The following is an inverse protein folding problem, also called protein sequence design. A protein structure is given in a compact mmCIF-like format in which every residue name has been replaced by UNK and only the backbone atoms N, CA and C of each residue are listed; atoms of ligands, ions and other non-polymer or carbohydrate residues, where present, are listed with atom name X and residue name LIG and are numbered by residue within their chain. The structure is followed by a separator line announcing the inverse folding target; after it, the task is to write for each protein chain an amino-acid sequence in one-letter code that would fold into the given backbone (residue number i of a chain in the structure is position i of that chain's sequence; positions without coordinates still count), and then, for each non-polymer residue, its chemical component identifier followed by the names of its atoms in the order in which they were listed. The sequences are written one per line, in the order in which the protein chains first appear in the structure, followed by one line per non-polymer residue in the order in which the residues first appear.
data_IF_723068518268
#
_entry.id   IF_723068518268
#
_cell.length_a   1.000
_cell.length_b   1.000
_cell.length_c   1.000
_cell.angle_alpha   90.00
_cell.angle_beta   90.00
_cell.angle_gamma   90.00
#
_symmetry.space_group_name_H-M   'P 1'
#
loop_
_entity.id
_entity.type
_entity.pdbx_description
1 polymer ?
#
# COMPACT_ATOMS: atom_id res chain seq x y z
N UNK A 1 -4.56 -17.12 31.59
CA UNK A 1 -3.70 -17.89 31.96
C UNK A 1 -4.20 -19.15 32.07
N UNK A 2 -3.53 -20.31 31.33
CA UNK A 2 -3.85 -21.61 31.54
C UNK A 2 -3.18 -22.45 32.42
N UNK A 3 -3.84 -23.03 33.12
CA UNK A 3 -3.50 -23.54 34.38
C UNK A 3 -2.35 -24.68 34.18
N UNK A 4 -1.34 -24.46 32.99
CA UNK A 4 -0.41 -25.58 33.51
C UNK A 4 1.00 -25.18 32.92
N UNK A 5 0.91 -23.96 33.25
CA UNK A 5 2.40 -22.93 33.13
C UNK A 5 2.98 -23.63 31.93
N UNK A 6 2.58 -23.62 30.71
CA UNK A 6 3.25 -23.39 29.73
C UNK A 6 3.51 -22.16 28.72
N UNK A 7 4.51 -21.24 29.19
CA UNK A 7 4.32 -19.90 28.01
C UNK A 7 4.40 -20.45 26.71
N UNK A 8 3.34 -19.71 26.48
CA UNK A 8 2.91 -19.44 25.17
C UNK A 8 3.78 -18.44 24.22
N UNK A 9 4.12 -18.66 23.23
CA UNK A 9 5.17 -18.06 22.64
C UNK A 9 4.15 -17.52 21.32
N UNK A 10 3.83 -16.78 21.04
CA UNK A 10 3.56 -15.96 19.86
C UNK A 10 3.98 -15.85 18.54
N UNK A 11 3.67 -16.26 17.58
CA UNK A 11 4.45 -16.82 16.14
C UNK A 11 4.82 -15.04 15.74
N UNK A 12 3.46 -13.73 15.93
CA UNK A 12 4.11 -12.47 15.75
C UNK A 12 3.85 -11.74 17.37
N UNK A 13 4.01 -10.35 17.13
CA UNK A 13 3.35 -9.36 18.00
C UNK A 13 4.42 -8.28 18.11
N UNK A 14 3.35 -7.10 18.33
CA UNK A 14 3.86 -5.68 18.36
C UNK A 14 4.80 -5.46 19.52
N UNK A 15 5.96 -5.02 19.51
CA UNK A 15 7.02 -4.57 20.64
C UNK A 15 6.80 -3.09 20.50
N UNK A 16 5.96 -2.93 21.96
CA UNK A 16 5.55 -1.68 22.58
C UNK A 16 6.13 -1.38 24.00
N UNK A 17 6.68 -0.36 23.81
CA UNK A 17 7.78 0.50 24.93
C UNK A 17 6.92 1.50 25.87
N UNK A 18 7.81 2.27 26.34
CA UNK A 18 7.17 3.23 26.99
C UNK A 18 7.00 4.53 26.35
N UNK A 19 7.85 4.43 25.05
CA UNK A 19 8.01 5.79 24.34
C UNK A 19 6.67 5.64 23.11
N UNK A 20 6.39 4.83 22.84
CA UNK A 20 4.78 4.45 22.50
C UNK A 20 3.54 4.64 23.34
N UNK A 21 3.81 4.45 24.61
CA UNK A 21 2.73 4.35 25.57
C UNK A 21 2.30 6.20 25.90
N UNK A 22 3.90 6.51 25.88
CA UNK A 22 3.94 8.03 26.34
C UNK A 22 3.45 9.20 25.43
N UNK A 23 3.80 8.85 23.94
CA UNK A 23 3.65 9.34 22.64
C UNK A 23 2.15 9.28 22.56
N UNK A 24 1.26 7.75 22.58
CA UNK A 24 -0.09 7.62 22.29
C UNK A 24 -0.93 8.62 23.29
N UNK A 25 -0.67 8.11 24.57
CA UNK A 25 -1.35 9.08 25.75
C UNK A 25 -1.41 10.46 25.61
N UNK A 26 0.27 11.06 25.18
CA UNK A 26 0.24 12.72 24.52
C UNK A 26 -0.66 12.92 23.55
N UNK A 27 -0.93 12.52 22.63
CA UNK A 27 -1.95 12.72 20.83
C UNK A 27 -3.39 12.48 21.93
N UNK A 28 -3.56 11.80 22.77
CA UNK A 28 -5.23 11.95 23.14
C UNK A 28 -5.40 13.35 23.70
N UNK A 29 -4.54 13.39 24.78
CA UNK A 29 -4.25 14.56 25.41
C UNK A 29 -4.57 16.06 24.48
N UNK A 30 -3.58 16.22 23.32
CA UNK A 30 -3.62 16.67 22.15
C UNK A 30 -4.76 16.99 21.06
N UNK A 31 -5.30 15.89 21.20
CA UNK A 31 -6.16 15.31 19.79
C UNK A 31 -7.42 16.24 19.82
N UNK A 32 -7.79 17.13 20.46
CA UNK A 32 -8.58 18.53 20.20
C UNK A 32 -8.19 19.97 20.90
N UNK A 33 -8.15 20.57 19.23
CA UNK A 33 -7.57 22.13 19.21
C UNK A 33 -6.52 22.32 17.89
N UNK A 34 -5.56 23.10 18.25
CA UNK A 34 -4.46 23.78 17.20
C UNK A 34 -3.68 22.43 16.63
N UNK A 35 -3.27 20.71 17.74
CA UNK A 35 -2.37 20.19 17.27
C UNK A 35 -3.38 19.13 17.28
N UNK A 36 -4.24 18.75 16.38
CA UNK A 36 -5.80 17.99 15.69
C UNK A 36 -4.90 17.58 14.77
N UNK A 37 -4.05 17.87 13.85
CA UNK A 37 -3.99 17.02 12.72
C UNK A 37 -1.46 17.02 13.16
N UNK A 38 -1.41 17.38 13.87
CA UNK A 38 -0.08 17.09 14.72
C UNK A 38 0.38 15.61 13.94
N UNK A 39 -0.12 14.99 14.96
CA UNK A 39 0.89 13.48 14.87
C UNK A 39 0.44 13.06 13.45
N UNK A 40 -0.52 13.50 12.67
CA UNK A 40 -0.74 12.62 11.38
C UNK A 40 0.33 13.27 10.59
N UNK A 41 0.59 14.83 10.52
CA UNK A 41 1.26 15.36 9.96
C UNK A 41 2.81 15.09 9.88
N UNK A 42 3.19 14.88 11.53
CA UNK A 42 4.70 14.15 11.68
C UNK A 42 4.97 12.96 11.39
N UNK A 43 3.82 12.00 11.52
CA UNK A 43 3.83 10.35 10.91
C UNK A 43 4.07 10.39 9.34
N UNK A 44 3.67 11.42 8.72
CA UNK A 44 3.70 11.57 7.15
C UNK A 44 4.77 11.99 6.88
N UNK A 45 5.35 13.14 7.76
CA UNK A 45 6.37 13.60 7.63
C UNK A 45 7.80 12.63 7.48
N UNK A 46 8.12 12.10 8.50
CA UNK A 46 8.97 10.96 9.20
C UNK A 46 9.02 9.75 8.07
N UNK A 47 7.30 9.38 7.55
CA UNK A 47 7.39 8.05 6.86
C UNK A 47 7.57 8.53 4.89
N UNK A 48 7.01 9.93 5.14
CA UNK A 48 7.96 10.14 3.47
C UNK A 48 10.06 10.50 3.47
N UNK A 49 10.32 10.56 4.82
CA UNK A 49 11.24 10.65 4.68
C UNK A 49 12.13 9.34 4.86
N UNK A 50 11.76 8.12 5.55
CA UNK A 50 12.05 7.24 5.30
C UNK A 50 12.03 6.24 4.10
N UNK A 51 10.72 6.26 3.26
CA UNK A 51 10.51 5.03 2.23
C UNK A 51 11.05 6.27 0.62
N UNK A 52 11.22 7.80 1.03
CA UNK A 52 12.25 8.54 0.02
C UNK A 52 10.62 9.09 -1.00
N UNK A 53 9.68 8.96 -0.56
CA UNK A 53 8.78 9.52 -1.76
C UNK A 53 8.66 10.95 -1.31
N UNK A 54 7.93 11.75 -2.13
CA UNK A 54 8.12 13.09 -2.43
C UNK A 54 6.45 13.64 -1.74
N UNK A 55 5.58 12.87 -1.86
CA UNK A 55 4.20 12.64 -1.48
C UNK A 55 3.52 11.88 -1.00
N UNK A 56 3.31 11.64 0.28
CA UNK A 56 2.94 10.66 1.46
C UNK A 56 1.22 11.35 1.73
N UNK A 57 0.28 10.46 1.44
CA UNK A 57 -1.23 10.72 1.97
C UNK A 57 -1.89 9.41 2.93
N UNK A 58 -1.62 10.11 4.02
CA UNK A 58 -2.38 9.10 5.21
C UNK A 58 -4.19 8.50 5.08
N UNK A 59 -4.23 7.23 5.41
CA UNK A 59 -5.71 6.95 4.84
C UNK A 59 -6.15 5.91 5.99
N UNK A 60 -7.26 5.91 6.13
CA UNK A 60 -8.10 4.87 7.34
C UNK A 60 -7.71 3.56 7.56
N UNK A 61 -7.28 2.95 6.10
CA UNK A 61 -6.67 1.63 5.98
C UNK A 61 -5.67 1.45 4.81
N UNK A 62 -5.17 0.58 3.99
CA UNK A 62 -4.24 0.44 3.19
C UNK A 62 -6.01 0.43 2.15
N UNK A 63 -6.41 -0.69 2.51
CA UNK A 63 -8.01 -0.58 1.57
C UNK A 63 -8.23 0.73 0.65
N UNK A 64 -8.55 1.76 1.79
CA UNK A 64 -8.93 2.89 1.23
C UNK A 64 -7.56 3.46 0.55
N UNK A 65 -6.95 3.29 0.74
CA UNK A 65 -5.64 3.69 0.32
C UNK A 65 -5.43 3.10 -1.45
N UNK A 66 -5.41 1.88 -1.90
CA UNK A 66 -5.95 1.18 -3.14
C UNK A 66 -7.09 1.64 -3.98
N UNK A 67 -7.78 1.65 -2.98
CA UNK A 67 -9.46 2.78 -3.85
C UNK A 67 -8.97 4.06 -4.00
N UNK A 68 -8.18 4.58 -3.22
CA UNK A 68 -7.99 6.32 -3.59
C UNK A 68 -6.96 6.24 -5.19
N UNK A 69 -5.79 5.26 -5.11
CA UNK A 69 -5.32 4.66 -5.63
C UNK A 69 -5.65 4.28 -7.51
N UNK A 70 -6.48 3.73 -7.30
CA UNK A 70 -7.32 3.73 -8.55
C UNK A 70 -8.64 4.05 -8.85
N UNK A 71 -9.08 4.81 -8.36
CA UNK A 71 -10.06 6.77 -8.80
C UNK A 71 -9.04 7.50 -9.28
N UNK A 72 -7.93 7.48 -8.93
CA UNK A 72 -6.65 8.48 -9.42
C UNK A 72 -6.65 8.04 -11.13
N UNK A 73 -6.54 6.82 -11.20
CA UNK A 73 -6.23 6.13 -12.61
C UNK A 73 -7.56 6.55 -13.30
N UNK A 74 -8.30 7.16 -12.84
CA UNK A 74 -9.75 7.25 -13.77
C UNK A 74 -10.13 6.49 -14.87
N UNK A 75 -10.57 4.79 -14.19
CA UNK A 75 -10.75 4.24 -15.38
C UNK A 75 -12.17 3.75 -15.55
N UNK A 76 -12.05 3.13 -17.06
CA UNK A 76 -13.84 2.87 -17.48
C UNK A 76 -14.34 1.35 -16.78
N UNK A 77 -15.12 1.60 -17.19
CA UNK A 77 -15.70 0.06 -16.96
C UNK A 77 -14.86 -1.50 -17.74
N UNK A 78 -14.62 -1.03 -19.02
CA UNK A 78 -13.91 -2.12 -19.98
C UNK A 78 -12.18 -2.26 -19.54
N UNK A 79 -11.64 -1.05 -18.94
CA UNK A 79 -10.23 -1.25 -18.44
C UNK A 79 -10.33 -2.47 -17.55
N UNK A 80 -8.90 -2.86 -17.74
CA UNK A 80 -8.55 -4.11 -16.82
C UNK A 80 -7.16 -3.68 -15.86
N UNK A 81 -7.17 -4.28 -14.84
CA UNK A 81 -6.35 -4.81 -13.92
C UNK A 81 -5.89 -5.59 -13.59
N UNK A 82 -4.51 -5.88 -13.97
CA UNK A 82 -3.71 -7.43 -13.68
C UNK A 82 -3.71 -7.48 -12.33
N UNK A 83 -4.35 -8.62 -11.55
CA UNK A 83 -3.67 -8.54 -10.09
C UNK A 83 -3.20 -9.72 -9.91
N UNK A 84 -2.86 -9.99 -8.88
CA UNK A 84 -2.53 -11.31 -8.73
C UNK A 84 -3.45 -12.17 -7.55
N UNK A 85 -3.74 -13.45 -7.65
CA UNK A 85 -4.68 -14.53 -7.31
C UNK A 85 -4.93 -15.11 -6.16
N UNK A 86 -2.90 -14.57 -5.87
CA UNK A 86 -2.73 -14.76 -4.55
C UNK A 86 -2.07 -13.71 -3.69
N UNK A 87 -2.86 -13.51 -3.34
CA UNK A 87 -2.85 -11.69 -2.31
C UNK A 87 -4.62 -11.73 -0.83
N UNK A 88 -4.13 -10.99 -0.38
CA UNK A 88 -5.21 -10.57 0.52
C UNK A 88 -6.60 -9.19 -0.28
N UNK A 89 -7.64 -9.93 -0.41
CA UNK A 89 -8.54 -9.31 -1.18
C UNK A 89 -8.56 -8.15 -1.54
N UNK A 90 -8.42 -7.15 -0.90
CA UNK A 90 -7.86 -5.74 -0.93
C UNK A 90 -7.03 -5.29 -1.79
N UNK A 91 -6.43 -5.86 -2.15
CA UNK A 91 -5.70 -5.82 -3.55
C UNK A 91 -6.14 -5.90 -4.54
N UNK A 92 -7.45 -6.77 -4.75
CA UNK A 92 -8.27 -6.68 -6.10
C UNK A 92 -9.58 -6.39 -6.17
N UNK A 93 -9.92 -5.94 -4.98
CA UNK A 93 -12.04 -5.09 -4.92
C UNK A 93 -12.05 -4.39 -4.99
N UNK A 94 -10.70 -3.09 -4.70
CA UNK A 94 -10.81 -1.78 -5.01
C UNK A 94 -11.19 -1.31 -7.05
N UNK A 95 -10.59 -2.90 -7.86
CA UNK A 95 -10.71 -2.38 -8.87
C UNK A 95 -12.17 -2.50 -9.25
N UNK A 96 -12.74 -3.11 -8.52
CA UNK A 96 -14.47 -3.55 -8.76
C UNK A 96 -14.89 -2.09 -8.18
N UNK A 97 -14.68 -1.60 -7.08
CA UNK A 97 -15.15 -0.60 -6.25
C UNK A 97 -15.71 0.67 -7.46
N UNK A 98 -13.94 0.97 -8.57
CA UNK A 98 -14.44 1.79 -9.53
C UNK A 98 -14.80 1.29 -10.35
N UNK A 99 -15.17 0.22 -10.65
CA UNK A 99 -16.31 -0.57 -12.14
C UNK A 99 -15.45 -1.17 -13.29
N UNK A 100 -13.91 -1.20 -12.74
CA UNK A 100 -13.04 -1.86 -13.72
C UNK A 100 -13.35 -3.35 -13.39
N UNK A 101 -12.38 -4.03 -14.06
CA UNK A 101 -12.54 -5.64 -14.58
C UNK A 101 -10.82 -5.84 -14.16
N UNK A 102 -10.99 -6.88 -12.69
CA UNK A 102 -9.92 -7.34 -12.25
C UNK A 102 -9.54 -8.67 -13.49
N UNK A 103 -8.25 -8.69 -13.94
CA UNK A 103 -7.90 -9.82 -14.28
C UNK A 103 -6.72 -10.74 -13.31
N UNK A 104 -7.21 -11.58 -13.16
CA UNK A 104 -6.53 -12.44 -11.75
C UNK A 104 -5.80 -12.99 -12.75
N UNK A 105 -3.99 -13.23 -12.31
CA UNK A 105 -3.25 -14.40 -12.81
C UNK A 105 -2.70 -14.56 -11.61
N UNK A 106 -1.65 -15.92 -12.06
CA UNK A 106 -1.32 -17.12 -11.27
C UNK A 106 0.22 -16.28 -10.69
N UNK A 107 0.54 -16.95 -9.41
CA UNK A 107 1.89 -16.35 -9.29
C UNK A 107 2.72 -17.49 -9.39
N UNK A 108 4.39 -17.35 -9.44
CA UNK A 108 5.54 -18.12 -9.09
C UNK A 108 5.35 -19.03 -7.68
N UNK A 109 5.39 -19.82 -8.02
CA UNK A 109 5.61 -21.30 -6.92
C UNK A 109 6.42 -21.01 -6.04
N UNK A 110 7.51 -20.44 -6.44
CA UNK A 110 8.98 -20.28 -5.54
C UNK A 110 8.47 -19.03 -4.42
N UNK A 111 8.52 -18.18 -5.51
CA UNK A 111 8.35 -16.80 -4.58
C UNK A 111 6.65 -16.40 -4.21
N UNK A 112 6.12 -16.94 -4.47
CA UNK A 112 4.89 -16.29 -4.50
C UNK A 112 4.24 -15.42 -4.59
N UNK A 113 4.87 -13.95 -5.97
CA UNK A 113 4.59 -13.11 -6.70
C UNK A 113 4.45 -13.06 -8.22
N UNK A 114 4.00 -12.15 -8.36
CA UNK A 114 3.74 -11.89 -9.54
C UNK A 114 5.12 -12.08 -10.73
N UNK A 115 4.92 -12.29 -11.66
CA UNK A 115 6.36 -12.26 -12.82
C UNK A 115 5.93 -11.18 -13.77
N UNK A 116 7.21 -10.52 -14.38
CA UNK A 116 6.92 -10.16 -15.79
C UNK A 116 6.26 -11.11 -17.16
N UNK A 117 6.22 -12.38 -16.92
CA UNK A 117 6.15 -13.28 -18.10
C UNK A 117 4.49 -13.49 -17.74
N UNK A 118 3.79 -13.16 -16.68
CA UNK A 118 2.15 -13.69 -16.32
C UNK A 118 1.88 -12.50 -16.66
N UNK A 119 2.16 -11.25 -16.65
CA UNK A 119 1.77 -10.14 -16.67
C UNK A 119 1.79 -9.86 -18.40
N UNK A 120 3.27 -10.13 -18.89
CA UNK A 120 3.01 -9.92 -20.58
C UNK A 120 1.72 -11.08 -20.85
N UNK A 121 1.74 -11.88 -20.86
CA UNK A 121 0.61 -13.38 -21.10
C UNK A 121 -0.87 -12.59 -21.25
N UNK A 122 -0.65 -11.81 -19.91
CA UNK A 122 -2.23 -11.13 -19.78
C UNK A 122 -2.77 -9.77 -20.12
N UNK A 123 -2.23 -8.95 -20.94
CA UNK A 123 -2.21 -8.20 -21.59
C UNK A 123 -3.12 -7.92 -22.79
N UNK A 124 -3.67 -6.97 -22.39
CA UNK A 124 -4.63 -6.96 -23.64
C UNK A 124 -4.90 -5.52 -23.80
N UNK A 125 -5.91 -4.94 -24.94
CA UNK A 125 -6.03 -3.30 -25.46
C UNK A 125 -6.54 -2.65 -24.28
N UNK A 126 -7.31 -3.34 -23.26
CA UNK A 126 -7.89 -2.51 -22.13
C UNK A 126 -6.94 -2.73 -21.04
N UNK A 127 -5.94 -3.34 -21.15
CA UNK A 127 -5.23 -3.24 -19.76
C UNK A 127 -4.79 -1.92 -19.40
N UNK A 128 -4.80 -1.35 -18.50
CA UNK A 128 -4.21 -0.26 -17.62
C UNK A 128 -3.26 0.16 -16.54
N UNK A 129 -3.05 -0.91 -16.06
CA UNK A 129 -2.98 -0.63 -14.66
C UNK A 129 -2.07 -2.54 -14.35
N UNK A 130 -1.13 -2.50 -13.79
CA UNK A 130 -0.89 -3.62 -12.61
C UNK A 130 -0.83 -3.74 -11.09
N UNK A 131 -1.27 -4.56 -10.17
CA UNK A 131 -1.07 -4.51 -8.57
C UNK A 131 0.29 -5.64 -8.74
N UNK A 132 0.80 -4.95 -8.10
CA UNK A 132 2.39 -6.42 -7.96
C UNK A 132 2.17 -5.80 -6.36
N UNK A 133 2.30 -6.92 -5.71
CA UNK A 133 2.42 -7.20 -4.52
C UNK A 133 3.54 -7.84 -3.92
N UNK A 134 4.39 -7.07 -2.97
CA UNK A 134 5.36 -7.60 -2.21
C UNK A 134 4.82 -8.25 -0.68
N UNK A 135 4.15 -9.98 -1.12
CA UNK A 135 3.33 -10.64 -0.01
C UNK A 135 4.07 -11.33 0.50
N UNK A 136 3.69 -11.09 2.21
CA UNK A 136 4.97 -11.80 2.90
C UNK A 136 6.11 -11.00 2.97
N UNK A 137 6.36 -9.75 2.74
CA UNK A 137 7.87 -8.88 2.68
C UNK A 137 8.65 -9.76 1.50
N UNK A 138 8.30 -10.91 0.36
CA UNK A 138 8.88 -11.31 -0.73
C UNK A 138 8.82 -10.39 -1.91
N UNK A 139 10.08 -10.15 -2.34
CA UNK A 139 10.17 -9.53 -3.45
C UNK A 139 9.92 -9.69 -4.74
N UNK A 140 9.05 -9.54 -5.45
CA UNK A 140 9.26 -9.98 -7.22
C UNK A 140 10.44 -9.59 -7.88
N UNK A 141 10.58 -9.90 -9.21
CA UNK A 141 11.66 -9.64 -9.76
C UNK A 141 11.36 -8.33 -10.90
N UNK A 142 11.53 -6.88 -10.18
CA UNK A 142 11.09 -5.79 -10.07
C UNK A 142 11.59 -5.19 -11.62
N UNK A 143 12.57 -5.57 -11.67
CA UNK A 143 13.51 -5.01 -13.09
C UNK A 143 12.68 -5.30 -14.06
N UNK A 144 12.76 -6.78 -14.46
CA UNK A 144 11.72 -7.68 -15.54
C UNK A 144 10.44 -7.15 -15.54
N UNK A 145 9.37 -6.86 -14.34
CA UNK A 145 8.12 -6.07 -14.20
C UNK A 145 8.17 -4.56 -14.76
N UNK A 146 8.78 -3.91 -13.96
CA UNK A 146 9.44 -2.74 -14.06
C UNK A 146 9.10 -2.39 -15.89
N UNK A 147 10.74 -3.25 -16.74
CA UNK A 147 10.77 -3.28 -18.21
C UNK A 147 9.31 -3.54 -19.02
N UNK A 148 8.13 -4.51 -18.87
CA UNK A 148 7.00 -4.79 -19.21
C UNK A 148 6.16 -4.21 -19.60
N UNK A 149 6.22 -3.24 -17.59
CA UNK A 149 5.20 -2.33 -17.48
C UNK A 149 5.48 -0.88 -18.56
N UNK A 150 6.70 -0.45 -18.70
CA UNK A 150 7.03 0.65 -19.33
C UNK A 150 6.46 0.25 -20.77
N UNK A 151 7.10 -0.74 -21.44
CA UNK A 151 6.67 -0.99 -22.57
C UNK A 151 5.94 -0.88 -23.11
N UNK A 152 4.84 -1.43 -22.46
CA UNK A 152 3.40 -1.35 -22.90
C UNK A 152 2.78 -0.23 -21.81
N UNK A 153 3.23 0.67 -21.44
CA UNK A 153 2.31 1.99 -20.88
C UNK A 153 1.40 1.85 -19.71
N UNK A 154 2.01 0.50 -18.94
CA UNK A 154 0.32 0.27 -17.73
C UNK A 154 1.32 1.07 -16.41
N UNK A 155 0.30 1.65 -15.63
CA UNK A 155 0.35 1.40 -14.32
C UNK A 155 0.66 0.94 -13.54
N UNK A 156 1.87 1.15 -12.61
CA UNK A 156 2.22 0.29 -11.21
C UNK A 156 1.63 0.49 -9.88
N UNK A 157 0.64 -0.57 -9.61
CA UNK A 157 0.16 -0.33 -8.26
C UNK A 157 1.13 -1.13 -7.32
N UNK A 158 2.27 -0.39 -6.39
CA UNK A 158 2.65 -1.22 -5.52
C UNK A 158 1.92 -1.38 -4.35
N UNK A 159 1.82 -3.05 -3.86
CA UNK A 159 0.87 -2.90 -2.39
C UNK A 159 2.42 -3.91 -1.42
N UNK A 160 2.77 -2.71 -1.15
CA UNK A 160 3.54 -2.99 0.03
C UNK A 160 3.33 -3.29 1.15
N UNK A 161 1.74 -3.44 1.50
CA UNK A 161 1.22 -3.80 2.77
C UNK A 161 2.03 -4.65 3.50
N UNK A 162 2.56 -5.39 3.15
CA UNK A 162 3.53 -6.41 4.04
C UNK A 162 5.23 -6.42 3.48
N UNK A 163 5.47 -5.31 2.96
CA UNK A 163 7.10 -5.25 2.26
C UNK A 163 7.40 -4.39 3.39
N UNK A 164 7.58 -3.88 4.45
CA UNK A 164 8.12 -2.59 4.98
C UNK A 164 9.35 -2.85 5.63
N UNK A 165 10.53 -2.67 5.04
CA UNK A 165 11.91 -3.08 5.49
C UNK A 165 12.34 -4.43 4.72
N UNK A 166 11.53 -5.01 3.71
CA UNK A 166 12.34 -6.01 2.45
C UNK A 166 12.63 -4.89 1.21
N UNK A 167 13.89 -5.18 0.64
CA UNK A 167 14.43 -4.88 0.13
C UNK A 167 14.81 -5.67 -1.25
N UNK A 168 14.80 -5.28 -2.59
CA UNK A 168 15.29 -5.43 -3.52
C UNK A 168 16.33 -4.75 -4.10
N UNK A 169 17.01 -5.56 -4.38
CA UNK A 169 18.70 -4.85 -5.09
C UNK A 169 19.54 -3.86 -4.37
N UNK A 170 18.85 -3.80 -2.80
CA UNK A 170 19.06 -2.54 -2.09
C UNK A 170 17.55 -1.56 -2.24
N UNK A 171 17.11 -1.05 -2.77
CA UNK A 171 15.84 -0.35 -2.86
C UNK A 171 14.79 -0.88 -2.38
N UNK A 172 14.26 0.38 -1.00
CA UNK A 172 13.04 -0.62 -0.17
C UNK A 172 11.41 -0.85 -1.13
N UNK A 173 11.37 -2.22 -0.70
CA UNK A 173 9.68 -2.17 -0.67
C UNK A 173 9.10 -1.12 -0.49
N UNK A 174 8.09 -0.67 -1.42
CA UNK A 174 7.22 0.33 -1.91
C UNK A 174 7.90 1.53 -2.39
N UNK A 175 9.04 1.23 -3.47
CA UNK A 175 9.99 2.20 -3.37
C UNK A 175 9.45 2.18 -5.52
N UNK A 176 8.82 1.37 -5.79
CA UNK A 176 9.24 0.97 -7.55
C UNK A 176 7.76 1.33 -8.27
N UNK A 177 6.45 1.55 -7.32
CA UNK A 177 5.34 1.53 -8.18
C UNK A 177 5.23 3.23 -8.24
N UNK A 178 3.90 3.86 -9.34
CA UNK A 178 3.93 4.53 -9.64
C UNK A 178 2.98 5.61 -8.79
N UNK A 179 2.28 4.36 -8.02
CA UNK A 179 1.83 4.63 -6.84
C UNK A 179 2.37 3.58 -5.88
N UNK A 180 2.09 3.49 -4.21
CA UNK A 180 2.54 2.47 -3.25
C UNK A 180 2.18 2.82 -2.41
N UNK A 181 1.38 1.86 -1.57
CA UNK A 181 0.33 1.23 -0.40
C UNK A 181 0.98 0.30 0.51
N UNK A 182 0.95 1.35 1.88
CA UNK A 182 0.80 0.57 2.95
C UNK A 182 -0.22 0.37 4.13
N UNK A 183 0.13 -0.74 4.80
CA UNK A 183 -0.52 -0.79 6.16
C UNK A 183 -0.18 -0.74 7.20
N UNK A 184 -0.81 -0.32 8.32
CA UNK A 184 -0.78 -0.14 9.37
C UNK A 184 -1.55 -0.79 10.38
N UNK A 185 -2.12 -1.90 9.89
CA UNK A 185 -2.82 -2.61 10.65
C UNK A 185 -2.22 -3.50 11.45
N UNK A 186 -3.50 -3.80 12.72
CA UNK A 186 -2.46 -4.59 13.85
C UNK A 186 -1.73 -6.03 13.49
N UNK A 187 -2.02 -5.97 12.33
CA UNK A 187 -1.38 -7.89 11.95
C UNK A 187 0.13 -7.18 11.36
N UNK A 188 0.19 -6.03 10.91
CA UNK A 188 1.66 -6.14 10.19
C UNK A 188 2.52 -5.57 10.89
N UNK A 189 3.83 -5.55 10.16
CA UNK A 189 4.87 -5.50 11.14
C UNK A 189 4.93 -4.06 11.67
N UNK A 190 4.77 -3.10 11.10
CA UNK A 190 4.40 -1.85 11.98
C UNK A 190 3.34 -1.71 11.93
N UNK A 191 2.37 -1.38 13.45
CA UNK A 191 1.23 -0.92 13.01
C UNK A 191 0.57 0.38 14.13
N UNK A 192 -0.72 0.58 14.13
CA UNK A 192 -1.39 1.77 14.56
C UNK A 192 -2.45 1.26 15.00
N UNK A 193 -2.86 -0.41 14.69
CA UNK A 193 -4.61 -0.56 15.12
C UNK A 193 -5.14 -0.70 13.54
N UNK A 194 -5.12 0.62 13.32
CA UNK A 194 -5.79 0.33 11.87
C UNK A 194 -4.99 1.84 10.96
N UNK A 195 -4.68 2.32 9.79
CA UNK A 195 -3.79 2.80 9.48
C UNK A 195 -3.86 2.13 8.03
N UNK A 196 -3.11 3.29 6.91
CA UNK A 196 -2.71 2.70 5.08
C UNK A 196 -1.87 4.29 4.89
N UNK A 197 -1.10 4.44 3.85
CA UNK A 197 -0.10 5.39 3.30
C UNK A 197 -0.08 5.02 1.87
N UNK A 198 -0.80 5.83 1.39
CA UNK A 198 -0.28 6.11 -0.34
C UNK A 198 0.72 7.56 -0.62
N UNK A 199 1.77 6.16 -1.33
CA UNK A 199 2.61 7.08 -1.67
C UNK A 199 2.80 7.17 -3.34
N UNK A 200 3.69 8.79 -3.71
CA UNK A 200 4.12 8.98 -4.95
C UNK A 200 4.92 9.71 -5.14
N UNK A 201 5.91 9.73 -6.09
CA UNK A 201 6.43 11.07 -6.69
C UNK A 201 5.77 11.99 -7.60
N UNK A 202 4.42 11.51 -8.19
CA UNK A 202 3.76 12.46 -9.01
C UNK A 202 2.90 12.92 -8.81
N UNK A 203 2.87 14.44 -8.77
CA UNK A 203 2.18 15.50 -8.27
C UNK A 203 0.87 15.12 -8.57
N UNK A 204 0.50 15.07 -9.85
CA UNK A 204 -0.86 15.00 -10.23
C UNK A 204 -2.20 14.07 -9.69
N UNK A 205 -0.70 12.86 -9.61
CA UNK A 205 -1.74 11.50 -9.06
C UNK A 205 -2.08 11.95 -7.37
N UNK A 206 -0.94 12.53 -6.68
CA UNK A 206 -1.14 13.26 -4.88
C UNK A 206 -2.45 14.13 -5.30
N UNK A 207 -2.17 14.81 -6.15
CA UNK A 207 -3.57 16.17 -5.97
C UNK A 207 -4.85 15.38 -6.24
N UNK A 208 -4.56 14.76 -7.21
CA UNK A 208 -6.35 13.69 -7.07
C UNK A 208 -6.51 13.21 -6.03
N UNK A 209 -5.93 12.32 -5.23
CA UNK A 209 -5.56 11.42 -4.31
C UNK A 209 -6.50 12.36 -3.44
N UNK A 210 -5.41 13.48 -3.18
CA UNK A 210 -5.61 14.51 -1.95
C UNK A 210 -7.25 15.03 -2.04
N UNK A 211 -7.33 15.45 -2.94
CA UNK A 211 -8.91 15.96 -3.46
C UNK A 211 -10.18 15.01 -3.29
N UNK A 212 -9.72 13.56 -3.52
CA UNK A 212 -10.97 12.81 -3.78
C UNK A 212 -10.92 12.54 -2.03
N UNK A 213 -9.86 12.32 -1.37
CA UNK A 213 -10.04 11.91 0.13
C UNK A 213 -10.82 12.96 1.43
N UNK A 214 -10.52 14.67 0.25
CA UNK A 214 -10.86 15.53 1.25
C UNK A 214 -12.60 15.85 0.74
N UNK A 215 -13.22 14.95 0.52
CA UNK A 215 -14.68 15.16 -0.18
C UNK A 215 -14.52 15.65 -1.27
N UNK A 216 -13.77 16.19 -2.13
CA UNK A 216 -13.47 17.00 -3.11
C UNK A 216 -13.87 18.52 -3.02
N UNK A 217 -12.64 18.73 -1.60
CA UNK A 217 -12.73 20.62 -1.63
C UNK A 217 -10.89 20.69 -1.82
N UNK A 218 -10.73 21.58 -1.97
CA UNK A 218 -9.46 22.30 -3.06
C UNK A 218 -8.73 22.56 -1.56
N UNK A 219 -9.78 23.21 -0.49
CA UNK A 219 -8.82 23.22 0.55
C UNK A 219 -9.52 23.10 1.91
N UNK A 220 -9.16 22.60 3.23
CA UNK A 220 -9.51 22.32 3.90
C UNK A 220 -10.62 23.73 4.59
#
# INVERSE_FOLDING_TARGET
MNEKGSRRIPSAGPSITQAEIDLVSQAIKDGWGPKMSYYIDEFTEEFSNYIGYKYCLPTSHCTDAIHLAMLTLNLNPEDEVIVPDMTWVASAAPVIYVGAKPVLVDVDPDSWCITASQIEKSITKNTKAVVVVDLLGNMPEWDEILDVCRKNNLFIIEDASEGIGAKYKGNLAGTFGDISLFSFNATKLIMSGQGGMLCTNKQDLYNSAKLMSHHGMDKP
#
